data_IF_788444159075
#
_entry.id   IF_788444159075
#
_cell.length_a   1.000
_cell.length_b   1.000
_cell.length_c   1.000
_cell.angle_alpha   90.00
_cell.angle_beta   90.00
_cell.angle_gamma   90.00
#
_symmetry.space_group_name_H-M   'P 1'
#
loop_
_entity.id
_entity.type
_entity.pdbx_description
1 polymer ?
#
# COMPACT_ATOMS: atom_id res chain seq x y z
N UNK A 1 -17.90 -1.62 -2.51
CA UNK A 1 -17.44 -1.16 -1.88
C UNK A 1 -17.10 -0.11 -2.62
N UNK A 2 -16.47 1.28 -1.97
CA UNK A 2 -16.74 2.63 -2.91
C UNK A 2 -14.84 3.36 -3.13
N UNK A 3 -14.43 3.98 -3.70
CA UNK A 3 -12.82 4.41 -4.07
C UNK A 3 -13.04 5.30 -2.89
N UNK A 4 -12.14 5.06 -2.03
CA UNK A 4 -12.16 6.56 -1.02
C UNK A 4 -10.60 7.22 -1.50
N UNK A 5 -10.30 6.65 -2.70
CA UNK A 5 -8.94 7.48 -2.98
C UNK A 5 -7.82 6.64 -3.87
N UNK A 6 -6.94 6.70 -4.41
CA UNK A 6 -5.89 6.47 -5.33
C UNK A 6 -4.38 7.31 -5.76
N UNK A 7 -3.85 6.40 -5.89
CA UNK A 7 -2.55 7.15 -6.16
C UNK A 7 -1.47 6.26 -6.95
N UNK A 8 -0.63 6.93 -8.13
CA UNK A 8 0.00 6.41 -8.75
C UNK A 8 1.34 6.52 -8.59
N UNK A 9 2.63 6.09 -8.00
CA UNK A 9 4.09 6.59 -8.51
C UNK A 9 5.06 5.86 -8.82
N UNK A 10 6.17 6.00 -9.77
CA UNK A 10 6.97 5.21 -9.86
C UNK A 10 7.99 4.22 -8.91
N UNK A 11 8.14 3.15 -8.84
CA UNK A 11 8.87 2.55 -7.74
C UNK A 11 10.33 2.31 -8.51
N UNK A 12 11.29 2.37 -8.55
CA UNK A 12 12.78 1.50 -9.31
C UNK A 12 13.20 0.35 -9.38
N UNK A 13 12.51 -0.75 -8.18
CA UNK A 13 12.20 -1.90 -8.77
C UNK A 13 11.74 -2.59 -9.69
N UNK A 14 11.96 -4.00 -10.74
CA UNK A 14 10.41 -4.23 -11.23
C UNK A 14 9.58 -4.84 -10.28
N UNK A 15 8.29 -5.42 -10.86
CA UNK A 15 6.93 -5.32 -10.11
C UNK A 15 7.12 -6.54 -9.38
N UNK A 16 7.86 -7.85 -9.61
CA UNK A 16 8.09 -8.90 -8.69
C UNK A 16 9.12 -8.50 -7.40
N UNK A 17 9.62 -7.42 -6.84
CA UNK A 17 10.11 -7.16 -6.38
C UNK A 17 9.38 -5.97 -4.98
N UNK A 18 8.68 -5.60 -5.89
CA UNK A 18 7.93 -4.26 -5.06
C UNK A 18 6.98 -5.49 -4.86
N UNK A 19 6.20 -6.39 -5.55
CA UNK A 19 4.97 -7.53 -5.06
C UNK A 19 5.99 -8.31 -3.97
N UNK A 20 6.89 -8.36 -3.87
CA UNK A 20 7.17 -9.25 -2.87
C UNK A 20 7.45 -8.39 -1.22
N UNK A 21 7.92 -7.41 -1.38
CA UNK A 21 8.33 -6.14 -0.49
C UNK A 21 6.35 -5.93 0.13
N UNK A 22 5.52 -6.15 -0.53
CA UNK A 22 4.37 -5.78 -0.13
C UNK A 22 3.66 -7.07 0.71
N UNK A 23 4.14 -8.13 -0.02
CA UNK A 23 3.37 -9.65 0.62
C UNK A 23 4.80 -9.65 2.06
N UNK A 24 6.02 -9.44 2.11
CA UNK A 24 6.48 -9.37 2.98
C UNK A 24 7.15 -8.56 3.44
N UNK A 25 6.18 -7.59 4.29
CA UNK A 25 6.84 -6.41 4.38
C UNK A 25 7.98 -6.52 5.78
N UNK A 26 8.14 -7.57 6.78
CA UNK A 26 9.31 -7.93 7.38
C UNK A 26 10.46 -8.65 7.24
N UNK A 27 10.70 -8.48 6.01
CA UNK A 27 11.77 -9.97 5.29
C UNK A 27 12.66 -9.71 5.50
N UNK A 28 13.35 -8.09 5.50
CA UNK A 28 14.24 -7.19 6.03
C UNK A 28 14.32 -6.41 7.16
N UNK A 29 14.77 -7.45 8.21
CA UNK A 29 14.89 -6.23 9.51
C UNK A 29 15.34 -5.26 9.91
N UNK A 30 16.33 -5.45 8.64
CA UNK A 30 17.48 -3.75 8.91
C UNK A 30 17.10 -2.81 8.10
N UNK A 31 15.60 -3.33 7.17
CA UNK A 31 14.90 -2.22 6.33
C UNK A 31 13.80 -2.17 6.60
N UNK A 32 13.10 -1.88 7.87
CA UNK A 32 11.58 -2.00 7.88
C UNK A 32 10.99 -0.72 7.55
N UNK A 33 10.26 -0.65 6.42
CA UNK A 33 9.24 0.14 5.71
C UNK A 33 8.00 0.37 6.16
N UNK A 34 7.31 -0.91 6.66
CA UNK A 34 5.92 -1.03 7.12
C UNK A 34 5.88 -0.72 8.77
N UNK A 35 5.87 0.58 8.85
CA UNK A 35 6.42 1.39 10.44
C UNK A 35 5.14 2.07 10.90
N UNK A 36 3.99 0.69 11.21
CA UNK A 36 2.84 1.27 11.80
C UNK A 36 2.97 1.95 13.38
N UNK A 37 1.66 3.02 13.29
CA UNK A 37 1.50 3.91 14.41
C UNK A 37 0.87 2.77 15.04
N UNK A 38 0.08 3.21 16.55
CA UNK A 38 -0.07 2.40 17.98
C UNK A 38 -1.55 2.36 17.42
N UNK A 39 -2.13 2.78 16.52
CA UNK A 39 -3.45 2.89 16.13
C UNK A 39 -3.67 1.96 14.96
N UNK A 40 -2.90 1.53 14.37
CA UNK A 40 -2.45 1.01 13.23
C UNK A 40 -2.32 -0.97 13.27
N UNK A 41 -2.42 -1.44 12.49
CA UNK A 41 -2.51 -3.24 12.54
C UNK A 41 -1.73 -3.27 11.00
N UNK A 42 -1.24 -4.64 11.51
CA UNK A 42 -0.38 -5.41 10.30
C UNK A 42 -1.56 -5.68 9.35
N UNK A 43 -1.82 -5.36 8.27
CA UNK A 43 -2.24 -6.24 7.14
C UNK A 43 -2.25 -7.77 7.14
N UNK A 44 -3.58 -8.03 6.54
CA UNK A 44 -3.34 -9.51 6.35
C UNK A 44 -3.24 -9.23 4.36
N UNK A 45 -2.70 -10.52 3.62
CA UNK A 45 -2.92 -10.38 2.46
C UNK A 45 -4.53 -11.14 2.24
N UNK A 46 -5.16 -10.27 1.71
CA UNK A 46 -6.85 -10.72 1.40
C UNK A 46 -6.64 -11.40 -0.33
N UNK A 47 -6.02 -11.27 -0.86
CA UNK A 47 -5.52 -11.71 -2.58
C UNK A 47 -4.34 -11.23 -2.95
N UNK A 48 -3.73 -12.20 -3.64
CA UNK A 48 -2.36 -11.67 -4.35
C UNK A 48 -2.20 -12.64 -5.64
N UNK A 49 -1.98 -11.52 -6.66
CA UNK A 49 -1.48 -12.10 -8.33
C UNK A 49 -0.31 -11.59 -8.81
N UNK A 50 0.60 -12.78 -8.99
CA UNK A 50 1.87 -12.45 -9.21
C UNK A 50 2.09 -11.85 -10.24
N UNK A 51 3.50 -10.87 -10.91
CA UNK A 51 3.51 -9.57 -9.80
C UNK A 51 1.90 -8.44 -10.04
N UNK A 52 1.09 -8.64 -10.51
CA UNK A 52 0.60 -7.48 -10.96
C UNK A 52 -0.38 -6.90 -9.98
N UNK A 53 -0.82 -7.38 -8.52
CA UNK A 53 -1.62 -7.32 -8.01
C UNK A 53 -1.40 -7.78 -6.46
N UNK A 54 -1.63 -6.63 -5.37
CA UNK A 54 -2.05 -7.04 -4.14
C UNK A 54 -2.80 -6.65 -3.63
N UNK A 55 -3.78 -7.08 -2.85
CA UNK A 55 -4.76 -6.65 -2.39
C UNK A 55 -4.79 -7.01 -0.32
N UNK A 56 -4.75 -6.14 0.51
CA UNK A 56 -4.63 -5.95 2.03
C UNK A 56 -5.64 -5.74 2.65
N UNK A 57 -5.82 -6.18 3.69
CA UNK A 57 -6.74 -6.06 4.57
C UNK A 57 -6.74 -4.31 5.16
N UNK A 58 -7.68 -3.92 6.15
CA UNK A 58 -7.43 -2.78 6.81
C UNK A 58 -6.56 -2.71 7.78
N UNK A 59 -5.73 -1.60 7.65
CA UNK A 59 -4.69 -1.32 8.12
C UNK A 59 -5.15 -0.05 9.68
N UNK A 60 -6.68 0.05 9.73
CA UNK A 60 -7.06 0.85 10.55
C UNK A 60 -8.02 0.47 11.34
N UNK A 61 -8.19 -0.40 13.01
CA UNK A 61 -9.40 -1.02 13.55
C UNK A 61 -10.14 0.10 13.29
N UNK A 62 -10.34 1.34 13.04
CA UNK A 62 -11.81 2.17 13.24
C UNK A 62 -12.51 2.46 11.78
N UNK A 63 -11.34 1.28 10.78
CA UNK A 63 -12.26 1.47 9.28
C UNK A 63 -11.86 -0.18 9.25
N UNK A 64 -12.66 -1.45 9.86
CA UNK A 64 -12.15 -2.46 9.50
C UNK A 64 -12.33 -2.71 7.88
N UNK A 65 -13.79 -2.63 7.90
CA UNK A 65 -14.12 -3.07 6.19
C UNK A 65 -13.02 -2.34 4.91
N UNK A 66 -12.19 -1.05 5.20
CA UNK A 66 -11.08 -0.44 4.62
C UNK A 66 -10.57 -1.55 3.78
N UNK A 67 -9.96 -1.73 2.60
CA UNK A 67 -9.01 -2.11 1.75
C UNK A 67 -8.17 -1.48 0.74
N UNK A 68 -6.67 -2.30 0.73
CA UNK A 68 -6.07 -1.42 0.16
C UNK A 68 -5.30 -2.38 -0.83
N UNK A 69 -6.29 -1.84 -2.03
CA UNK A 69 -5.58 -2.66 -2.95
C UNK A 69 -4.30 -1.68 -4.22
N UNK A 70 -3.53 -3.24 -4.42
CA UNK A 70 -2.29 -2.31 -5.45
C UNK A 70 -2.25 -2.99 -6.53
N UNK A 71 -1.68 -2.07 -7.64
CA UNK A 71 -1.76 -2.98 -9.15
C UNK A 71 0.00 -2.08 -9.58
N UNK A 72 0.44 -3.01 -10.17
CA UNK A 72 1.63 -2.91 -10.42
C UNK A 72 1.87 -3.70 -12.04
N UNK A 73 2.43 -2.49 -12.33
CA UNK A 73 2.62 -2.56 -13.73
C UNK A 73 4.00 -2.00 -14.32
N UNK A 74 4.90 -2.74 -15.09
CA UNK A 74 5.84 -2.27 -15.78
C UNK A 74 5.61 -1.11 -16.23
N UNK A 75 7.06 0.08 -15.40
CA UNK A 75 6.96 1.64 -16.16
C UNK A 75 7.17 1.94 -17.47
N UNK A 76 7.54 0.71 -18.45
CA UNK A 76 8.51 0.85 -19.71
C UNK A 76 9.72 0.79 -19.61
N UNK A 77 10.36 0.45 -18.26
CA UNK A 77 11.73 0.66 -17.76
C UNK A 77 11.52 -0.33 -16.99
N UNK A 78 13.11 -0.35 -16.12
CA UNK A 78 13.35 -1.57 -15.51
C UNK A 78 12.72 -1.52 -13.80
N UNK A 79 11.46 -0.05 -13.73
CA UNK A 79 11.07 -0.20 -12.55
C UNK A 79 9.51 -0.40 -12.97
N UNK A 80 8.04 -0.17 -11.58
CA UNK A 80 7.31 -0.31 -11.59
C UNK A 80 6.45 0.87 -11.74
N UNK A 81 5.31 1.00 -12.18
CA UNK A 81 4.49 2.05 -11.69
C UNK A 81 3.05 1.22 -10.90
N UNK A 82 3.44 1.65 -9.51
CA UNK A 82 2.60 1.05 -8.31
C UNK A 82 1.38 2.15 -7.81
N UNK A 83 0.22 1.49 -8.27
CA UNK A 83 -0.94 2.24 -7.50
C UNK A 83 -1.36 1.64 -6.51
N UNK A 84 -1.78 2.44 -5.67
CA UNK A 84 -2.18 1.93 -4.37
C UNK A 84 -3.91 2.59 -4.72
N UNK A 85 -5.14 2.05 -4.64
CA UNK A 85 -5.97 2.39 -4.11
C UNK A 85 -6.77 1.74 -2.65
N UNK A 86 -7.49 2.55 -2.33
CA UNK A 86 -8.37 2.94 -0.85
C UNK A 86 -9.69 2.97 -1.43
N UNK A 87 -10.14 1.33 -1.01
CA UNK A 87 -11.40 1.13 -0.95
C UNK A 87 -12.09 0.95 0.60
N UNK A 88 -13.32 1.37 0.63
CA UNK A 88 -14.30 1.26 1.98
C UNK A 88 -15.87 0.92 1.34
N UNK A 89 -16.42 0.17 2.58
CA UNK A 89 -17.80 0.23 2.48
C UNK A 89 -18.58 1.47 2.73
N UNK A 90 -19.69 1.46 2.12
CA UNK A 90 -20.21 2.68 2.52
C UNK A 90 -21.24 2.73 4.12
N UNK A 91 -20.52 4.27 4.59
CA UNK A 91 -20.56 5.44 4.12
C UNK A 91 -18.95 5.99 4.17
N UNK A 92 -18.87 6.76 2.79
CA UNK A 92 -17.44 7.45 3.14
C UNK A 92 -16.72 7.76 4.58
N UNK A 93 -16.00 7.90 4.61
CA UNK A 93 -15.37 8.50 6.15
C UNK A 93 -15.92 10.38 5.81
N UNK A 94 -15.70 10.70 7.13
CA UNK A 94 -15.77 12.24 6.78
C UNK A 94 -14.38 12.99 6.21
N UNK A 95 -14.05 13.72 5.51
CA UNK A 95 -12.68 14.35 4.98
C UNK A 95 -11.56 14.54 5.70
N UNK A 96 -11.80 14.39 6.86
CA UNK A 96 -10.54 14.59 8.38
C UNK A 96 -9.70 13.16 8.03
N UNK A 97 -10.85 12.42 8.57
CA UNK A 97 -10.26 10.81 8.35
C UNK A 97 -9.77 10.48 6.94
N UNK A 98 -10.95 10.94 6.57
CA UNK A 98 -10.08 10.23 4.83
C UNK A 98 -8.67 11.01 4.23
N UNK A 99 -8.90 12.26 4.15
CA UNK A 99 -7.31 12.62 4.73
C UNK A 99 -6.58 11.93 5.26
N UNK A 100 -6.50 11.83 6.27
CA UNK A 100 -5.41 11.05 6.96
C UNK A 100 -4.78 9.58 6.54
N UNK A 101 -5.93 8.73 5.93
CA UNK A 101 -5.67 7.58 6.22
C UNK A 101 -4.48 7.79 4.50
N UNK A 102 -4.99 8.41 3.75
CA UNK A 102 -4.42 8.82 2.17
C UNK A 102 -3.08 9.02 2.00
N UNK A 103 -3.09 10.49 3.52
CA UNK A 103 -1.93 10.43 4.01
C UNK A 103 -0.96 9.74 3.85
N UNK A 104 -1.44 8.28 5.28
CA UNK A 104 -0.64 7.93 5.74
C UNK A 104 -0.15 6.57 4.65
N UNK A 105 -1.02 6.26 3.75
CA UNK A 105 -0.81 5.09 2.50
C UNK A 105 0.28 6.00 1.83
N UNK A 106 0.08 7.35 1.27
CA UNK A 106 1.33 7.98 0.80
C UNK A 106 2.76 8.07 1.46
N UNK A 107 2.59 7.85 2.71
CA UNK A 107 3.43 7.86 3.59
C UNK A 107 4.57 6.53 4.01
N UNK A 108 3.76 5.51 3.76
CA UNK A 108 4.05 4.12 4.09
C UNK A 108 4.57 3.37 2.98
N UNK A 109 4.05 3.84 1.41
CA UNK A 109 4.35 3.17 0.07
C UNK A 109 5.03 4.15 -0.57
N UNK A 110 4.79 5.47 -0.64
CA UNK A 110 5.45 6.61 -1.51
C UNK A 110 6.53 7.65 -1.39
N UNK A 111 7.10 6.94 0.22
CA UNK A 111 8.14 7.13 0.98
C UNK A 111 8.82 6.16 1.28
N UNK A 112 7.98 5.51 2.37
CA UNK A 112 8.99 4.39 3.20
C UNK A 112 9.62 3.14 2.63
N UNK A 113 8.80 2.32 2.15
CA UNK A 113 8.65 1.68 0.84
C UNK A 113 9.75 1.84 -0.23
N UNK A 114 9.74 3.22 -0.72
CA UNK A 114 10.95 3.61 -2.14
C UNK A 114 12.05 3.67 -1.17
N UNK A 115 12.43 4.45 -0.10
CA UNK A 115 13.53 4.32 0.54
C UNK A 115 14.00 3.33 0.82
N UNK A 116 13.73 1.89 0.74
CA UNK A 116 14.33 1.05 1.01
C UNK A 116 14.73 0.17 -0.49
N UNK A 117 14.67 0.61 -1.58
CA UNK A 117 15.45 0.49 -2.97
C UNK A 117 16.00 1.61 -2.88
N UNK A 118 16.76 2.26 -1.66
CA UNK A 118 17.59 3.10 -1.80
C UNK A 118 17.75 4.30 -2.63
N UNK A 119 16.34 5.08 -2.29
CA UNK A 119 15.77 6.60 -2.99
C UNK A 119 15.61 7.27 -2.04
#
# INVERSE_FOLDING_TARGET
MIEAGSRVRSQPPPPDIVFEALTEPDRDPARPWLRLLDDERSPQILSADRPHLVVWSSLWPRRPDARVRFDLEPDGGAGTQLRWTLLVAEPLPDASLLGHLRKRLNELVNANLRYTFGQ
#
